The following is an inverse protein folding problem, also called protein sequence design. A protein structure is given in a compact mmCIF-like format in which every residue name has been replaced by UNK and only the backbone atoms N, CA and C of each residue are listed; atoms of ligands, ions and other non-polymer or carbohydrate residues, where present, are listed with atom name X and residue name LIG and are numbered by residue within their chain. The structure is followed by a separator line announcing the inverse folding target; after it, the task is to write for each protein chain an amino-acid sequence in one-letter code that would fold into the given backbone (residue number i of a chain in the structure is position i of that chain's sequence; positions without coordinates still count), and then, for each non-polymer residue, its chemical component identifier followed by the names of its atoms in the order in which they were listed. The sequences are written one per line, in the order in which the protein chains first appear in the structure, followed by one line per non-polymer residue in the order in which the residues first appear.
data_IF_532907934535
#
_entry.id   IF_532907934535
#
_cell.length_a   1.000
_cell.length_b   1.000
_cell.length_c   1.000
_cell.angle_alpha   90.00
_cell.angle_beta   90.00
_cell.angle_gamma   90.00
#
_symmetry.space_group_name_H-M   'P 1'
#
loop_
_entity.id
_entity.type
_entity.pdbx_description
1 polymer ?
#
# COMPACT_ATOMS: atom_id res chain seq x y z
N UNK A 1 2.59 43.39 -7.04
CA UNK A 1 3.59 42.62 -7.48
C UNK A 1 4.54 42.25 -6.25
N UNK A 2 3.86 40.81 -5.76
CA UNK A 2 4.60 40.16 -4.21
C UNK A 2 5.74 39.02 -4.72
N UNK A 3 6.27 39.04 -4.80
CA UNK A 3 7.48 37.75 -4.32
C UNK A 3 6.80 36.05 -4.27
N UNK A 4 7.58 35.54 -5.63
CA UNK A 4 7.29 34.50 -6.20
C UNK A 4 8.33 33.77 -5.28
N UNK A 5 7.44 33.00 -3.72
CA UNK A 5 9.21 32.38 -2.81
C UNK A 5 8.92 31.38 -3.68
N UNK A 6 10.68 30.25 -3.99
CA UNK A 6 10.68 29.53 -4.11
C UNK A 6 10.40 28.38 -3.56
N UNK A 7 9.91 28.07 -3.83
CA UNK A 7 9.32 26.51 -3.53
C UNK A 7 11.05 25.13 -3.65
N UNK A 8 11.63 25.51 -3.78
CA UNK A 8 13.02 24.30 -3.94
C UNK A 8 12.08 22.98 -3.14
N UNK A 9 12.15 22.28 -3.87
CA UNK A 9 12.15 20.94 -4.15
C UNK A 9 13.08 20.41 -3.73
N UNK A 10 13.41 19.89 -2.66
CA UNK A 10 14.78 19.34 -1.72
C UNK A 10 14.63 18.15 -2.90
N UNK A 11 15.22 18.47 -3.83
CA UNK A 11 16.25 17.13 -4.66
C UNK A 11 16.44 16.19 -3.83
N UNK A 12 15.96 15.18 -3.21
CA UNK A 12 16.07 14.16 -2.51
C UNK A 12 17.14 13.31 -3.91
N UNK A 13 18.21 13.70 -3.53
CA UNK A 13 19.64 12.85 -4.28
C UNK A 13 19.43 11.22 -4.18
N UNK A 14 18.81 10.52 -5.06
CA UNK A 14 18.59 9.34 -4.80
C UNK A 14 20.04 8.60 -4.80
N UNK A 15 20.75 8.98 -3.82
CA UNK A 15 22.18 8.30 -4.30
C UNK A 15 22.09 7.02 -4.47
N UNK A 16 22.40 6.67 -5.81
CA UNK A 16 22.46 5.77 -6.26
C UNK A 16 23.39 4.38 -6.09
N UNK A 17 23.35 4.49 -4.97
CA UNK A 17 23.65 2.96 -4.65
C UNK A 17 23.52 2.05 -5.23
N UNK A 18 24.27 1.81 -6.45
CA UNK A 18 23.76 0.60 -7.06
C UNK A 18 24.96 -0.53 -7.05
N UNK A 19 24.43 -1.01 -5.48
CA UNK A 19 24.06 -2.66 -4.95
C UNK A 19 23.23 -3.25 -6.04
N UNK A 20 23.31 -3.42 -7.38
CA UNK A 20 22.74 -3.97 -8.26
C UNK A 20 22.76 -5.23 -8.08
N UNK A 21 21.71 -6.01 -8.19
CA UNK A 21 21.20 -7.73 -8.35
C UNK A 21 22.39 -8.08 -8.97
N UNK A 22 23.35 -8.84 -8.18
CA UNK A 22 24.34 -10.02 -8.76
C UNK A 22 23.88 -11.10 -9.69
N UNK A 23 22.67 -11.39 -9.21
CA UNK A 23 21.87 -12.32 -10.38
C UNK A 23 20.25 -11.99 -11.01
N UNK A 24 19.56 -12.85 -11.66
CA UNK A 24 18.26 -11.64 -11.86
C UNK A 24 17.54 -12.78 -10.88
N UNK A 25 16.33 -12.15 -10.44
CA UNK A 25 15.74 -12.42 -9.53
C UNK A 25 14.46 -12.42 -10.24
N UNK A 26 13.09 -13.55 -10.31
CA UNK A 26 11.96 -13.71 -10.59
C UNK A 26 11.10 -13.05 -9.03
N UNK A 27 9.73 -12.30 -9.46
CA UNK A 27 9.02 -11.84 -8.49
C UNK A 27 7.88 -12.08 -8.89
N UNK A 28 7.06 -12.60 -8.10
CA UNK A 28 5.33 -12.53 -8.58
C UNK A 28 4.42 -11.90 -7.41
N UNK A 29 4.03 -10.17 -8.09
CA UNK A 29 3.79 -9.40 -7.56
C UNK A 29 1.96 -9.12 -7.88
N UNK A 30 1.16 -9.06 -7.13
CA UNK A 30 -0.44 -8.82 -7.22
C UNK A 30 -0.72 -7.52 -6.76
N UNK A 31 -1.59 -6.69 -7.22
CA UNK A 31 -2.17 -5.88 -7.42
C UNK A 31 -3.92 -5.91 -6.78
N UNK A 32 -4.69 -5.82 -5.84
CA UNK A 32 -6.16 -6.30 -6.06
C UNK A 32 -6.92 -4.81 -4.71
N UNK A 33 -7.52 -4.19 -5.59
CA UNK A 33 -9.01 -3.56 -4.84
C UNK A 33 -9.84 -4.41 -4.02
N UNK A 34 -9.85 -4.50 -2.67
CA UNK A 34 -10.28 -5.06 -1.59
C UNK A 34 -11.83 -5.06 -1.75
N UNK A 35 -12.54 -3.42 -2.15
CA UNK A 35 -13.33 -2.95 -1.16
C UNK A 35 -13.87 -2.97 -0.48
N UNK A 36 -13.42 -2.78 1.21
CA UNK A 36 -13.31 -2.32 2.05
C UNK A 36 -13.14 -0.89 2.37
N UNK A 37 -14.71 -1.18 2.02
CA UNK A 37 -15.38 0.86 2.35
C UNK A 37 -16.39 0.80 3.82
N UNK A 38 -16.31 1.81 4.14
CA UNK A 38 -17.58 2.00 5.28
C UNK A 38 -18.96 2.14 4.82
N UNK A 39 -19.36 2.18 3.83
CA UNK A 39 -20.57 2.77 3.29
C UNK A 39 -20.77 1.78 2.08
N UNK A 40 -22.17 1.03 1.64
CA UNK A 40 -21.99 0.29 0.90
C UNK A 40 -21.13 -1.11 0.62
N UNK A 41 -20.69 -1.79 1.49
CA UNK A 41 -19.74 -2.75 0.94
C UNK A 41 -20.24 -3.41 2.50
N UNK A 42 -20.87 -5.12 2.35
CA UNK A 42 -21.38 -5.97 2.97
C UNK A 42 -20.33 -6.80 2.82
N UNK A 43 -20.75 -8.31 4.11
CA UNK A 43 -19.95 -9.25 4.06
C UNK A 43 -18.64 -9.55 4.38
N UNK A 44 -17.72 -8.16 4.32
CA UNK A 44 -16.26 -7.68 4.59
C UNK A 44 -15.38 -8.63 5.20
N UNK A 45 -15.71 -9.20 6.16
CA UNK A 45 -14.84 -10.07 7.17
C UNK A 45 -14.73 -11.61 6.43
N UNK A 46 -16.01 -12.40 5.46
CA UNK A 46 -15.80 -13.48 4.91
C UNK A 46 -15.15 -12.98 3.70
N UNK A 47 -15.05 -11.70 2.82
CA UNK A 47 -13.88 -11.41 2.09
C UNK A 47 -12.98 -11.50 2.26
N UNK A 48 -12.81 -10.71 3.07
CA UNK A 48 -11.25 -10.85 3.78
C UNK A 48 -10.52 -12.14 4.07
N UNK A 49 -11.44 -13.21 4.68
CA UNK A 49 -10.64 -14.55 4.13
C UNK A 49 -10.51 -14.84 3.03
N UNK A 50 -12.00 -14.95 2.53
CA UNK A 50 -11.51 -15.79 0.90
C UNK A 50 -10.51 -15.19 -0.02
N UNK A 51 -10.41 -13.52 0.11
CA UNK A 51 -9.01 -12.38 -0.36
C UNK A 51 -7.73 -13.60 0.04
N UNK A 52 -7.72 -13.55 1.16
CA UNK A 52 -6.60 -14.41 2.18
C UNK A 52 -6.11 -15.64 1.67
N UNK A 53 -7.18 -16.72 1.45
CA UNK A 53 -6.72 -18.12 1.06
C UNK A 53 -6.59 -18.36 -0.23
N UNK A 54 -6.99 -17.27 -0.86
CA UNK A 54 -6.78 -17.29 -2.73
C UNK A 54 -5.16 -16.70 -2.47
N UNK A 55 -4.95 -15.85 -1.99
CA UNK A 55 -3.19 -15.30 -2.01
C UNK A 55 -2.44 -16.25 -1.51
N UNK A 56 -2.98 -17.18 -0.45
CA UNK A 56 -2.08 -18.31 0.34
C UNK A 56 -1.83 -19.38 -0.77
N UNK A 57 -2.60 -19.27 -1.88
CA UNK A 57 -2.83 -20.63 -2.86
C UNK A 57 -2.21 -19.88 -3.79
N UNK A 58 -2.14 -18.73 -4.14
CA UNK A 58 -1.57 -17.94 -5.74
C UNK A 58 0.20 -17.69 -5.21
N UNK A 59 0.40 -17.81 -3.57
CA UNK A 59 1.99 -17.60 -3.17
C UNK A 59 2.78 -16.31 -3.85
N UNK A 60 1.98 -15.14 -3.62
CA UNK A 60 2.96 -14.08 -4.34
C UNK A 60 3.96 -13.69 -2.98
N UNK A 61 4.98 -12.93 -3.80
CA UNK A 61 6.50 -12.21 -2.97
C UNK A 61 5.64 -10.96 -2.25
N UNK A 62 4.86 -10.22 -2.98
CA UNK A 62 4.36 -8.71 -2.60
C UNK A 62 2.97 -8.75 -3.13
N UNK A 63 2.27 -8.19 -2.43
CA UNK A 63 0.86 -7.74 -2.77
C UNK A 63 0.72 -6.25 -1.96
N UNK A 64 0.30 -5.79 -3.39
CA UNK A 64 -0.40 -4.24 -3.05
C UNK A 64 -2.36 -4.17 -3.13
N UNK A 65 -2.84 -3.79 -1.58
CA UNK A 65 -3.88 -3.68 -1.40
C UNK A 65 -4.33 -2.04 -1.77
N UNK A 66 -5.46 -2.06 -1.93
CA UNK A 66 -6.33 -0.85 -2.60
C UNK A 66 -7.86 -0.46 -1.92
N UNK A 67 -8.42 0.03 -1.57
CA UNK A 67 -9.14 0.52 -0.46
C UNK A 67 -9.57 -0.06 0.92
N UNK A 68 -8.13 -0.55 1.31
CA UNK A 68 -8.29 -1.21 2.64
C UNK A 68 -8.64 -0.45 3.55
N UNK A 69 -10.03 0.15 3.97
CA UNK A 69 -9.77 1.41 4.62
C UNK A 69 -10.37 0.86 6.48
N UNK A 70 -11.12 -0.90 7.12
CA UNK A 70 -11.13 -0.52 8.14
C UNK A 70 -10.09 -1.52 8.64
N UNK A 71 -9.88 -1.13 9.46
CA UNK A 71 -8.85 -1.45 10.30
C UNK A 71 -9.21 -3.29 11.21
N UNK A 72 -10.14 -3.25 11.48
CA UNK A 72 -10.63 -4.85 12.37
C UNK A 72 -10.67 -5.68 10.81
N UNK A 73 -11.31 -5.17 9.43
CA UNK A 73 -11.21 -6.31 8.34
C UNK A 73 -9.61 -6.11 7.90
N UNK A 74 -9.25 -5.34 7.79
CA UNK A 74 -7.44 -5.64 7.68
C UNK A 74 -6.50 -6.56 8.33
N UNK A 75 -7.36 -6.62 9.89
CA UNK A 75 -6.78 -7.76 10.46
C UNK A 75 -6.92 -9.03 10.54
N UNK A 76 -8.15 -9.30 9.78
CA UNK A 76 -8.74 -10.68 9.39
C UNK A 76 -8.11 -10.82 8.34
N UNK A 77 -7.66 -10.22 7.45
CA UNK A 77 -6.83 -10.35 6.20
C UNK A 77 -5.76 -10.58 6.72
N UNK A 78 -5.04 -9.99 7.27
CA UNK A 78 -3.18 -10.23 7.91
C UNK A 78 -3.03 -11.63 9.04
N UNK A 79 -4.11 -11.35 9.46
CA UNK A 79 -3.83 -12.55 10.16
C UNK A 79 -3.95 -13.97 9.86
N UNK A 80 -5.05 -14.57 8.47
CA UNK A 80 -4.91 -15.31 7.19
C UNK A 80 -3.78 -15.16 6.99
N UNK A 81 -3.27 -14.33 6.30
CA UNK A 81 -1.96 -14.11 5.14
C UNK A 81 -0.78 -14.65 6.53
N UNK A 82 -0.61 -14.25 7.81
CA UNK A 82 0.38 -14.97 8.59
C UNK A 82 0.48 -16.12 8.54
N UNK A 83 -1.01 -16.75 8.87
CA UNK A 83 -1.02 -18.20 8.68
C UNK A 83 -0.79 -19.24 7.79
N UNK A 84 -1.10 -18.33 6.76
CA UNK A 84 -0.87 -19.52 5.07
C UNK A 84 0.13 -18.88 4.11
N UNK A 85 0.85 -17.99 4.42
CA UNK A 85 1.44 -17.67 3.35
C UNK A 85 2.79 -17.37 3.86
N UNK A 86 3.93 -16.91 3.03
CA UNK A 86 5.37 -16.35 3.36
C UNK A 86 4.97 -14.84 3.26
N UNK A 87 3.97 -14.20 3.35
CA UNK A 87 4.07 -12.55 3.47
C UNK A 87 3.74 -12.37 4.88
N UNK A 88 4.56 -11.96 5.68
CA UNK A 88 5.02 -11.65 7.05
C UNK A 88 5.13 -10.55 7.44
N UNK A 89 5.14 -9.61 6.59
CA UNK A 89 5.91 -8.06 6.49
C UNK A 89 4.84 -7.25 6.26
N UNK A 90 4.13 -6.25 6.39
CA UNK A 90 2.92 -5.80 6.39
C UNK A 90 2.49 -4.05 6.94
N UNK A 91 2.44 -3.33 5.85
CA UNK A 91 2.43 -1.67 5.71
C UNK A 91 1.01 -1.16 5.81
N UNK A 92 0.26 -0.52 6.74
CA UNK A 92 -0.56 0.27 6.01
C UNK A 92 -0.42 1.53 6.05
N UNK A 93 -0.89 2.65 4.99
CA UNK A 93 -0.25 3.75 4.78
C UNK A 93 -1.03 4.91 5.28
N UNK A 94 -1.33 5.09 6.44
CA UNK A 94 -2.44 6.08 7.02
C UNK A 94 -2.15 7.62 6.40
N UNK A 95 -3.47 7.96 6.27
CA UNK A 95 -3.74 9.48 5.47
C UNK A 95 -4.74 10.41 5.94
N UNK A 96 -4.70 11.19 6.69
CA UNK A 96 -5.93 12.10 6.49
C UNK A 96 -6.59 11.41 7.52
N UNK A 97 -8.01 12.37 7.51
CA UNK A 97 -9.42 11.76 8.46
C UNK A 97 -9.69 10.26 8.31
N UNK A 98 -9.69 9.66 7.06
CA UNK A 98 -10.18 8.83 6.29
C UNK A 98 -8.96 7.27 6.15
N UNK A 99 -7.49 7.77 6.02
CA UNK A 99 -6.86 6.49 5.59
C UNK A 99 -6.53 6.90 4.06
N UNK A 100 -5.75 5.96 3.58
CA UNK A 100 -5.20 5.94 2.63
C UNK A 100 -5.86 4.56 1.38
N UNK A 101 -6.50 3.77 2.61
CA UNK A 101 -7.29 2.64 1.73
C UNK A 101 -5.78 1.67 1.38
N UNK A 102 -4.20 2.29 1.52
CA UNK A 102 -3.19 1.24 0.97
C UNK A 102 -2.67 0.44 1.90
N UNK A 103 -2.48 -1.02 1.99
CA UNK A 103 -1.61 -1.32 2.30
C UNK A 103 -0.85 -2.38 1.38
N UNK A 104 0.53 -2.83 2.06
CA UNK A 104 1.71 -3.59 1.47
C UNK A 104 1.56 -5.00 1.93
N UNK A 105 1.78 -5.67 1.81
CA UNK A 105 2.15 -6.71 2.89
C UNK A 105 3.83 -7.66 1.34
N UNK A 106 4.10 -8.19 1.91
CA UNK A 106 5.82 -8.52 1.56
C UNK A 106 6.01 -9.76 2.47
N UNK A 107 6.32 -10.49 1.09
CA UNK A 107 7.49 -11.91 1.92
C UNK A 107 8.85 -11.26 2.79
N UNK A 108 8.86 -10.32 2.02
CA UNK A 108 10.34 -9.70 2.29
C UNK A 108 10.05 -8.60 3.39
N UNK A 109 11.23 -8.15 4.29
CA UNK A 109 11.16 -7.49 5.27
C UNK A 109 10.83 -5.71 4.38
N UNK A 110 10.22 -4.99 4.78
CA UNK A 110 10.17 -3.84 4.87
C UNK A 110 10.92 -2.73 5.21
N UNK A 111 11.95 -2.25 4.85
CA UNK A 111 13.42 -1.41 5.66
C UNK A 111 12.66 0.42 5.59
N UNK A 112 12.44 0.92 4.34
CA UNK A 112 11.38 1.73 4.19
C UNK A 112 10.31 2.45 3.83
N UNK A 113 9.41 3.04 4.16
CA UNK A 113 8.14 3.45 3.63
C UNK A 113 7.66 4.75 3.75
N UNK A 114 7.13 5.04 2.68
CA UNK A 114 6.70 6.49 2.46
C UNK A 114 5.35 6.48 1.44
N UNK A 115 4.65 7.58 2.34
CA UNK A 115 3.11 7.69 1.02
C UNK A 115 3.40 9.32 0.81
N UNK A 116 2.83 9.43 -0.91
CA UNK A 116 3.18 10.74 -1.87
C UNK A 116 1.68 10.87 -1.78
N UNK A 117 0.89 11.88 -1.58
CA UNK A 117 -0.14 12.27 -1.83
C UNK A 117 -0.04 13.43 -3.06
N UNK A 118 -1.38 12.95 -4.35
CA UNK A 118 -1.49 13.87 -5.06
C UNK A 118 -2.04 14.58 -5.23
N UNK A 119 -1.24 15.90 -5.62
CA UNK A 119 -1.63 17.16 -5.25
C UNK A 119 -2.47 17.61 -5.58
N UNK A 120 -3.42 16.69 -6.34
CA UNK A 120 -4.76 17.38 -7.02
C UNK A 120 -5.83 16.64 -6.69
N UNK A 121 -6.71 16.70 -5.79
CA UNK A 121 -8.18 16.54 -5.32
C UNK A 121 -9.07 17.04 -5.67
N UNK A 122 -10.23 16.07 -6.06
CA UNK A 122 -11.51 16.94 -5.97
C UNK A 122 -11.87 18.36 -5.36
N UNK A 123 -13.00 19.08 -5.70
CA UNK A 123 -13.08 19.89 -4.84
C UNK A 123 -14.22 19.60 -3.53
N UNK A 124 -14.28 19.91 -2.21
CA UNK A 124 -14.81 19.76 -1.26
C UNK A 124 -16.40 19.42 -0.98
N UNK A 125 -16.40 20.23 -1.85
CA UNK A 125 -18.11 20.55 -1.82
C UNK A 125 -18.59 18.74 -2.87
N UNK A 126 -17.61 17.80 -3.80
CA UNK A 126 -18.48 16.53 -4.41
C UNK A 126 -18.36 15.67 -3.76
N UNK A 127 -19.07 15.48 -2.79
CA UNK A 127 -19.10 14.99 -1.28
C UNK A 127 -19.74 12.84 -2.08
N UNK A 128 -20.24 13.57 -2.76
CA UNK A 128 -21.15 12.44 -3.61
C UNK A 128 -20.06 11.85 -4.37
N UNK A 129 -18.81 12.06 -4.87
CA UNK A 129 -17.98 11.22 -5.54
C UNK A 129 -17.10 10.68 -5.38
N UNK A 130 -16.83 10.58 -3.51
CA UNK A 130 -16.51 10.02 -2.96
C UNK A 130 -14.76 10.08 -2.94
N UNK A 131 -14.36 11.36 -3.58
CA UNK A 131 -13.01 11.24 -3.84
C UNK A 131 -12.34 12.12 -3.08
N UNK A 132 -13.33 12.85 -2.04
CA UNK A 132 -12.51 14.12 -1.51
C UNK A 132 -11.94 13.22 -0.05
N UNK A 133 -12.64 12.08 0.89
CA UNK A 133 -12.11 11.62 1.77
C UNK A 133 -11.26 10.68 1.91
N UNK A 134 -10.93 10.18 1.18
CA UNK A 134 -10.00 8.99 0.78
C UNK A 134 -8.71 10.32 0.26
N UNK A 135 -7.36 10.26 1.51
CA UNK A 135 -6.31 11.00 0.35
C UNK A 135 -5.42 9.57 -0.59
N UNK A 136 -6.34 10.27 -1.69
CA UNK A 136 -5.74 9.44 -2.70
C UNK A 136 -3.72 9.75 -2.93
N UNK A 137 -3.07 8.72 -3.23
CA UNK A 137 -1.89 8.55 -3.13
C UNK A 137 -0.99 7.63 -3.82
N UNK A 138 0.27 7.59 -3.42
CA UNK A 138 0.85 6.41 -3.88
C UNK A 138 1.78 6.19 -2.60
N UNK A 139 1.75 4.74 -2.04
CA UNK A 139 2.47 3.99 -1.26
C UNK A 139 3.22 3.85 -1.80
N UNK A 140 4.94 3.66 -1.23
CA UNK A 140 6.31 3.40 -1.36
C UNK A 140 6.47 2.78 -0.23
N UNK A 141 7.03 1.14 -0.88
CA UNK A 141 7.83 0.32 0.36
C UNK A 141 9.29 0.24 -0.01
N UNK A 142 10.35 0.00 0.33
CA UNK A 142 11.67 -0.54 -0.23
C UNK A 142 11.82 -1.81 0.49
N UNK A 143 12.18 -2.83 0.13
CA UNK A 143 12.11 -4.34 0.49
C UNK A 143 13.52 -5.03 0.56
N UNK A 144 13.64 -5.57 1.33
CA UNK A 144 15.30 -6.48 1.50
C UNK A 144 15.26 -7.48 0.64
N UNK A 145 15.55 -8.26 -0.49
CA UNK A 145 15.63 -9.37 -1.02
C UNK A 145 16.33 -9.94 -0.59
N UNK A 146 16.36 -11.43 -0.51
CA UNK A 146 17.39 -12.95 0.26
C UNK A 146 18.79 -13.00 -0.26
N UNK A 147 18.96 -11.91 -0.89
CA UNK A 147 20.46 -11.61 -1.36
C UNK A 147 21.05 -10.68 -0.45
N UNK A 148 20.32 -9.61 0.20
CA UNK A 148 20.96 -8.47 1.13
C UNK A 148 20.79 -7.55 0.52
N UNK A 149 20.36 -7.91 -0.44
CA UNK A 149 20.31 -6.11 -1.68
C UNK A 149 18.41 -5.73 -1.41
N UNK A 150 18.43 -4.53 -1.63
CA UNK A 150 17.53 -3.60 -1.21
C UNK A 150 17.31 -2.47 -0.51
#
# INVERSE_FOLDING_TARGET
MSSCTDTRIREVALIRQTHGLTKPVTLKIVTFNIHDIYVGSTDRAERMRAIAEKLCTLDPDIVGFQESFIKKDRNILIERLKKGSRLQYHQYYPSRVVGSGLLISSAFSITERSFLRFKDSNPFYKVTEGDWWAGKGVALAQVKLPDGFG
#
